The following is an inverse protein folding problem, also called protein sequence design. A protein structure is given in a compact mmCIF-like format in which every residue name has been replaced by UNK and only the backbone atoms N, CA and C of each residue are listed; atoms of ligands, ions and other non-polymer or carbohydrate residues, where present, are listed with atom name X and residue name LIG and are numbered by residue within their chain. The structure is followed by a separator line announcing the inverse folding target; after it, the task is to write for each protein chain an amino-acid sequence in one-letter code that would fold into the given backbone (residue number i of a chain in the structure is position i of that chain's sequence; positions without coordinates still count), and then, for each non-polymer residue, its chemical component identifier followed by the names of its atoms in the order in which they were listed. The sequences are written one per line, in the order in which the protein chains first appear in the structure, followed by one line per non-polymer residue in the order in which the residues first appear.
data_IF_858856386001
#
_entry.id   IF_858856386001
#
_cell.length_a   1.000
_cell.length_b   1.000
_cell.length_c   1.000
_cell.angle_alpha   90.00
_cell.angle_beta   90.00
_cell.angle_gamma   90.00
#
_symmetry.space_group_name_H-M   'P 1'
#
loop_
_entity.id
_entity.type
_entity.pdbx_description
1 polymer ?
#
# COMPACT_ATOMS: atom_id res chain seq x y z
N UNK A 1 47.26 15.72 -62.05
CA UNK A 1 46.53 16.00 -60.96
C UNK A 1 45.22 16.64 -61.97
N UNK A 2 44.33 15.83 -61.50
CA UNK A 2 43.16 15.77 -62.02
C UNK A 2 42.29 15.41 -60.73
N UNK A 3 41.62 16.10 -60.11
CA UNK A 3 40.62 15.93 -59.20
C UNK A 3 39.26 15.36 -59.46
N UNK A 4 38.97 14.48 -59.09
CA UNK A 4 37.76 14.10 -58.86
C UNK A 4 36.70 14.63 -57.78
N UNK A 5 35.88 15.26 -58.13
CA UNK A 5 34.66 15.98 -57.16
C UNK A 5 33.92 14.59 -56.74
N UNK A 6 33.80 14.73 -55.49
CA UNK A 6 33.17 14.12 -54.79
C UNK A 6 31.50 14.07 -54.87
N UNK A 7 30.63 12.97 -55.62
CA UNK A 7 29.56 13.10 -56.32
C UNK A 7 28.68 12.96 -54.84
N UNK A 8 27.89 14.04 -54.94
CA UNK A 8 26.49 13.99 -53.10
C UNK A 8 25.72 12.84 -54.03
N UNK A 9 25.74 11.81 -52.74
CA UNK A 9 24.97 10.44 -53.02
C UNK A 9 24.17 11.11 -52.47
N UNK A 10 22.70 10.62 -52.79
CA UNK A 10 21.30 11.13 -52.81
C UNK A 10 20.81 9.95 -51.45
N UNK A 11 20.80 11.65 -50.56
CA UNK A 11 20.11 10.45 -49.13
C UNK A 11 19.10 9.65 -49.36
N UNK A 12 19.09 8.30 -49.34
CA UNK A 12 17.93 7.36 -49.20
C UNK A 12 16.27 8.03 -48.99
N UNK A 13 15.42 8.16 -49.59
CA UNK A 13 14.12 8.71 -48.56
C UNK A 13 13.91 7.77 -47.94
N UNK A 14 13.74 8.77 -46.53
CA UNK A 14 13.55 7.47 -45.18
C UNK A 14 12.00 6.58 -45.16
N UNK A 15 12.51 5.29 -45.44
CA UNK A 15 10.56 4.46 -45.64
C UNK A 15 9.55 4.89 -44.65
N UNK A 16 8.73 4.85 -44.99
CA UNK A 16 7.23 5.67 -44.28
C UNK A 16 7.03 4.20 -42.59
N UNK A 17 8.10 3.13 -43.02
CA UNK A 17 8.12 2.70 -41.42
C UNK A 17 8.46 3.05 -40.20
N UNK A 18 8.66 4.43 -40.21
CA UNK A 18 8.98 5.29 -38.69
C UNK A 18 8.04 5.46 -38.14
N UNK A 19 7.22 6.37 -38.78
CA UNK A 19 6.00 6.64 -38.38
C UNK A 19 4.79 5.81 -37.51
N UNK A 20 4.92 4.49 -37.77
CA UNK A 20 4.03 3.60 -37.28
C UNK A 20 4.55 3.65 -35.59
N UNK A 21 5.98 3.22 -35.62
CA UNK A 21 6.58 2.74 -34.78
C UNK A 21 6.31 4.40 -33.13
N UNK A 22 6.62 5.28 -33.55
CA UNK A 22 6.20 6.65 -33.18
C UNK A 22 4.50 6.44 -32.52
N UNK A 23 3.59 6.43 -32.63
CA UNK A 23 2.72 6.73 -32.52
C UNK A 23 1.76 5.58 -31.46
N UNK A 24 2.42 3.99 -31.71
CA UNK A 24 1.98 3.06 -30.48
C UNK A 24 2.96 3.55 -29.12
N UNK A 25 4.04 4.02 -29.38
CA UNK A 25 4.96 4.96 -28.35
C UNK A 25 4.24 5.60 -27.40
N UNK A 26 3.18 6.53 -27.93
CA UNK A 26 2.84 8.13 -27.51
C UNK A 26 1.54 7.66 -27.02
N UNK A 27 0.87 6.51 -27.53
CA UNK A 27 -0.48 5.84 -27.03
C UNK A 27 -0.26 5.64 -25.91
N UNK A 28 1.22 4.78 -25.51
CA UNK A 28 1.34 3.51 -24.14
C UNK A 28 1.88 4.44 -23.64
N UNK A 29 2.50 5.51 -24.09
CA UNK A 29 3.02 6.68 -22.52
C UNK A 29 1.55 7.06 -22.07
N UNK A 30 0.97 7.67 -22.71
CA UNK A 30 -0.13 8.45 -22.40
C UNK A 30 -1.54 7.84 -21.32
N UNK A 31 -1.29 6.67 -21.79
CA UNK A 31 -2.13 5.57 -21.00
C UNK A 31 -1.78 5.03 -19.97
N UNK A 32 -0.46 4.96 -19.97
CA UNK A 32 0.29 4.74 -18.75
C UNK A 32 0.66 5.66 -17.44
N UNK A 33 0.71 6.88 -18.09
CA UNK A 33 0.69 8.14 -17.35
C UNK A 33 -0.89 8.12 -16.51
N UNK A 34 -1.87 7.88 -17.40
CA UNK A 34 -3.51 8.12 -16.77
C UNK A 34 -3.90 7.40 -16.04
N UNK A 35 -3.63 5.89 -16.30
CA UNK A 35 -3.65 4.94 -14.75
C UNK A 35 -2.90 4.85 -13.82
N UNK A 36 -1.23 5.60 -13.94
CA UNK A 36 -0.53 6.04 -12.79
C UNK A 36 -0.91 6.73 -11.78
N UNK A 37 -1.81 8.09 -12.25
CA UNK A 37 -2.41 9.11 -12.33
C UNK A 37 -3.96 8.60 -11.32
N UNK A 38 -4.58 7.83 -12.02
CA UNK A 38 -5.95 7.92 -11.12
C UNK A 38 -5.84 6.35 -10.19
N UNK A 39 -4.81 5.56 -10.69
CA UNK A 39 -4.77 4.51 -9.55
C UNK A 39 -3.66 5.19 -8.08
N UNK A 40 -3.03 6.19 -8.56
CA UNK A 40 -2.58 6.58 -7.30
C UNK A 40 -3.48 7.82 -6.49
N UNK A 41 -4.38 8.17 -6.94
CA UNK A 41 -5.41 8.73 -6.08
C UNK A 41 -5.99 8.07 -5.98
N UNK A 42 -6.67 6.91 -6.26
CA UNK A 42 -7.60 5.56 -5.55
C UNK A 42 -6.88 5.53 -4.52
N UNK A 43 -5.66 5.30 -4.37
CA UNK A 43 -4.73 4.68 -3.37
C UNK A 43 -4.66 5.98 -1.92
N UNK A 44 -4.81 6.99 -2.25
CA UNK A 44 -4.67 8.07 -1.64
C UNK A 44 -6.10 8.07 -1.12
N UNK A 45 -7.17 8.41 -1.80
CA UNK A 45 -8.90 8.55 -1.68
C UNK A 45 -9.07 7.22 -0.28
N UNK A 46 -8.28 6.36 -0.57
CA UNK A 46 -9.01 4.98 0.11
C UNK A 46 -8.12 4.89 1.67
N UNK A 47 -6.85 4.79 1.44
CA UNK A 47 -6.44 5.01 2.72
C UNK A 47 -6.77 6.22 3.63
N UNK A 48 -6.83 7.71 3.04
CA UNK A 48 -7.21 9.02 3.58
C UNK A 48 -8.73 8.79 4.19
N UNK A 49 -9.61 8.39 2.96
CA UNK A 49 -10.66 8.40 3.47
C UNK A 49 -11.44 6.86 4.69
N UNK A 50 -10.79 6.14 4.52
CA UNK A 50 -10.92 5.00 5.49
C UNK A 50 -10.80 5.90 6.50
N UNK A 51 -9.18 6.01 6.82
CA UNK A 51 -8.65 6.41 7.66
C UNK A 51 -9.50 7.99 8.71
N UNK A 52 -10.53 8.96 7.79
CA UNK A 52 -11.01 9.29 8.21
C UNK A 52 -12.34 9.38 9.04
N UNK A 53 -13.01 8.21 7.94
CA UNK A 53 -14.28 8.02 8.91
C UNK A 53 -14.01 7.13 9.98
N UNK A 54 -12.52 6.63 10.75
CA UNK A 54 -12.47 5.94 11.35
C UNK A 54 -12.02 6.64 12.64
N UNK A 55 -11.61 8.29 11.98
CA UNK A 55 -11.44 9.53 13.58
C UNK A 55 -12.73 9.65 13.75
N UNK A 56 -13.21 10.31 12.66
CA UNK A 56 -14.89 11.33 12.29
C UNK A 56 -15.77 10.85 13.21
N UNK A 57 -15.88 8.99 13.41
CA UNK A 57 -16.66 8.53 13.92
C UNK A 57 -16.50 7.36 15.20
N UNK A 58 -15.17 8.21 15.51
CA UNK A 58 -14.56 7.64 16.80
C UNK A 58 -15.19 8.13 18.21
N UNK A 59 -16.17 8.60 18.39
CA UNK A 59 -17.09 9.48 19.03
C UNK A 59 -18.31 8.74 19.42
N UNK A 60 -18.94 7.65 18.28
CA UNK A 60 -20.12 6.87 18.44
C UNK A 60 -20.27 6.28 19.48
N UNK A 61 -20.99 6.19 20.07
CA UNK A 61 -21.70 5.50 21.36
C UNK A 61 -20.83 3.88 21.32
N UNK A 62 -20.96 3.48 20.23
CA UNK A 62 -20.63 1.98 19.97
C UNK A 62 -19.21 1.79 20.34
N UNK A 63 -18.61 2.58 19.74
CA UNK A 63 -16.82 2.61 20.17
C UNK A 63 -16.68 3.12 21.36
N UNK A 64 -17.45 3.90 22.24
CA UNK A 64 -16.98 3.78 23.51
C UNK A 64 -16.99 2.73 24.74
N UNK A 65 -17.77 1.58 24.01
CA UNK A 65 -18.61 0.42 24.81
C UNK A 65 -17.30 -0.48 24.73
N UNK A 66 -17.23 -1.25 26.01
CA UNK A 66 -16.49 -2.37 26.48
C UNK A 66 -17.32 -3.58 25.91
N UNK A 67 -16.32 -4.91 26.22
CA UNK A 67 -16.73 -5.89 26.18
C UNK A 67 -18.50 -6.24 26.97
N UNK A 68 -18.62 -5.41 27.87
CA UNK A 68 -19.97 -5.73 28.89
C UNK A 68 -20.91 -4.73 28.25
N UNK A 69 -20.58 -4.25 27.29
CA UNK A 69 -21.91 -2.84 26.88
C UNK A 69 -21.64 -1.60 27.73
N UNK A 70 -20.02 -1.48 28.53
CA UNK A 70 -20.31 0.01 29.18
C UNK A 70 -19.49 0.57 28.65
N UNK A 71 -19.13 2.03 29.22
CA UNK A 71 -18.49 2.43 28.83
C UNK A 71 -17.29 2.32 29.09
N UNK A 72 -16.09 2.71 28.30
CA UNK A 72 -14.39 2.44 29.06
C UNK A 72 -13.85 3.14 30.01
N UNK A 73 -13.38 2.35 31.44
CA UNK A 73 -13.31 2.95 31.81
C UNK A 73 -12.16 3.88 32.07
N UNK A 74 -11.40 3.80 31.06
CA UNK A 74 -10.07 4.74 30.42
C UNK A 74 -10.69 5.93 30.30
N UNK A 75 -12.21 6.10 29.83
CA UNK A 75 -12.88 7.27 28.70
C UNK A 75 -12.30 8.30 27.38
N UNK A 76 -12.23 6.69 26.55
CA UNK A 76 -10.97 6.89 25.53
C UNK A 76 -12.01 6.18 24.63
N UNK A 77 -12.36 6.07 23.35
CA UNK A 77 -12.42 5.24 22.12
C UNK A 77 -11.65 4.20 22.15
N UNK A 78 -11.69 3.22 21.52
CA UNK A 78 -11.02 2.31 20.97
C UNK A 78 -10.11 2.79 19.44
N UNK A 79 -8.71 2.53 20.04
CA UNK A 79 -8.25 3.03 18.85
C UNK A 79 -7.39 1.86 18.16
N UNK A 80 -7.86 1.85 16.52
CA UNK A 80 -6.93 0.30 16.07
C UNK A 80 -5.60 1.15 15.62
N UNK A 81 -4.52 -0.13 16.66
CA UNK A 81 -3.56 -0.48 16.17
C UNK A 81 -2.70 -0.29 14.84
N UNK A 82 -3.26 -0.28 14.31
CA UNK A 82 -2.88 -0.37 12.82
C UNK A 82 -4.02 -0.01 11.57
N UNK A 83 -3.58 -0.11 10.50
CA UNK A 83 -4.36 0.38 9.08
C UNK A 83 -5.12 -1.20 9.50
N UNK A 84 -4.50 -2.02 9.42
CA UNK A 84 -4.32 -3.44 8.95
C UNK A 84 -6.16 -4.10 10.10
N UNK A 85 -5.62 -3.77 11.52
CA UNK A 85 -7.19 -3.62 12.19
C UNK A 85 -7.57 -2.52 12.16
N UNK A 86 -8.05 -1.34 11.71
CA UNK A 86 -9.05 -0.54 11.25
C UNK A 86 -10.12 -1.21 10.28
N UNK A 87 -9.31 -2.18 9.10
CA UNK A 87 -9.95 -2.31 7.86
C UNK A 87 -10.19 -4.20 8.32
N UNK A 88 -9.94 -4.43 9.27
CA UNK A 88 -10.31 -6.09 9.70
C UNK A 88 -11.53 -6.61 8.84
N UNK A 89 -12.36 -5.78 9.31
CA UNK A 89 -14.05 -6.41 9.06
C UNK A 89 -14.11 -5.39 7.42
N UNK A 90 -13.67 -6.70 6.64
CA UNK A 90 -14.63 -6.00 5.33
C UNK A 90 -15.62 -5.03 4.70
N UNK A 91 -16.94 -5.78 5.57
CA UNK A 91 -18.14 -5.09 5.66
C UNK A 91 -18.63 -3.72 6.59
N UNK A 92 -17.30 -3.11 7.47
CA UNK A 92 -17.34 -1.74 7.93
C UNK A 92 -17.49 -0.72 6.95
N UNK A 93 -17.94 0.44 6.82
CA UNK A 93 -18.06 1.12 6.26
C UNK A 93 -16.43 1.56 6.08
N UNK A 94 -15.19 1.50 6.73
CA UNK A 94 -14.00 2.19 6.31
C UNK A 94 -13.53 1.02 5.89
N UNK A 95 -13.70 -0.20 5.65
CA UNK A 95 -13.30 -1.90 5.37
C UNK A 95 -13.57 -1.39 3.61
N UNK A 96 -14.88 -1.28 3.30
CA UNK A 96 -15.38 -1.26 2.14
C UNK A 96 -14.68 -0.03 1.16
N UNK A 97 -14.71 0.92 1.65
CA UNK A 97 -13.52 1.76 0.61
C UNK A 97 -12.25 1.51 0.58
N UNK A 98 -11.86 0.83 1.93
CA UNK A 98 -10.52 0.81 1.78
C UNK A 98 -10.11 -0.45 0.25
N UNK A 99 -11.06 -1.41 0.91
CA UNK A 99 -10.62 -2.78 0.05
C UNK A 99 -10.84 -2.21 -1.55
N UNK A 100 -12.02 -1.82 -1.99
CA UNK A 100 -12.71 -1.12 -3.36
C UNK A 100 -11.15 -0.26 -3.76
N UNK A 101 -10.67 1.06 -3.19
CA UNK A 101 -10.04 1.58 -3.68
C UNK A 101 -8.57 1.32 -3.61
N UNK A 102 -8.07 0.30 -2.67
CA UNK A 102 -6.74 -0.13 -2.80
C UNK A 102 -6.70 -1.01 -3.91
N UNK A 103 -7.18 -2.16 -3.97
CA UNK A 103 -7.60 -2.73 -5.00
C UNK A 103 -8.00 -2.40 -6.45
N UNK A 104 -8.38 -1.18 -6.74
CA UNK A 104 -8.20 -0.16 -8.08
C UNK A 104 -7.22 0.47 -8.16
N UNK A 105 -6.73 0.86 -6.88
CA UNK A 105 -5.23 1.30 -7.19
C UNK A 105 -4.44 0.77 -7.35
N UNK A 106 -4.10 -0.84 -7.14
CA UNK A 106 -3.07 -1.84 -7.04
C UNK A 106 -3.10 -2.49 -8.85
N UNK A 107 -4.52 -2.61 -9.59
CA UNK A 107 -4.48 -3.14 -10.97
C UNK A 107 -4.21 -1.71 -11.64
N UNK A 108 -4.59 -0.62 -11.59
CA UNK A 108 -4.25 0.50 -12.24
C UNK A 108 -2.39 0.51 -12.26
N UNK A 109 -2.02 0.84 -11.18
CA UNK A 109 -0.66 0.83 -10.70
C UNK A 109 -0.03 0.07 -11.76
N UNK A 110 -0.54 -1.28 -11.75
CA UNK A 110 0.18 -2.13 -12.33
C UNK A 110 0.06 -2.25 -14.63
N UNK A 111 -1.35 -1.61 -14.31
CA UNK A 111 -1.41 -1.61 -15.53
C UNK A 111 -0.52 -0.19 -16.60
N UNK A 112 -0.10 0.47 -15.67
CA UNK A 112 0.48 1.77 -16.11
C UNK A 112 1.36 1.11 -16.84
N UNK A 113 2.46 0.23 -15.81
CA UNK A 113 3.78 -0.45 -16.13
C UNK A 113 4.67 0.77 -16.33
N UNK A 114 4.75 1.94 -15.70
CA UNK A 114 5.34 2.89 -15.56
C UNK A 114 6.43 2.97 -15.98
N UNK A 115 6.97 1.99 -14.71
CA UNK A 115 9.20 1.69 -14.88
C UNK A 115 9.33 1.75 -16.14
N UNK A 116 8.39 1.27 -17.21
CA UNK A 116 8.97 0.80 -18.22
C UNK A 116 8.95 2.08 -19.51
N UNK A 117 7.94 3.08 -18.90
CA UNK A 117 7.16 3.89 -19.49
C UNK A 117 8.27 5.72 -19.78
N UNK A 118 8.33 5.61 -18.17
CA UNK A 118 8.83 6.70 -17.87
C UNK A 118 10.08 6.92 -17.63
N UNK A 119 10.93 7.73 -18.18
CA UNK A 119 12.31 8.21 -17.87
C UNK A 119 12.52 8.53 -17.13
N UNK A 120 11.72 9.41 -16.43
CA UNK A 120 12.23 9.93 -14.93
C UNK A 120 12.21 8.23 -14.00
N UNK A 121 11.79 6.98 -14.10
CA UNK A 121 11.81 6.19 -13.36
C UNK A 121 12.62 4.98 -13.80
N UNK A 122 12.95 4.94 -15.06
CA UNK A 122 13.77 4.07 -15.73
C UNK A 122 15.06 3.74 -15.62
N UNK A 123 15.45 2.45 -15.72
CA UNK A 123 17.04 2.34 -15.66
C UNK A 123 17.85 1.34 -15.89
N UNK A 124 16.83 1.04 -16.96
CA UNK A 124 17.12 -0.07 -18.18
C UNK A 124 16.81 -1.91 -17.65
N UNK A 125 16.10 -2.83 -18.71
CA UNK A 125 15.46 -4.25 -18.41
C UNK A 125 16.74 -5.27 -17.96
N UNK A 126 17.92 -4.53 -17.92
CA UNK A 126 19.11 -5.52 -17.94
C UNK A 126 19.42 -5.68 -16.15
N UNK A 127 18.75 -4.81 -15.29
CA UNK A 127 19.30 -4.67 -13.85
C UNK A 127 18.63 -5.92 -12.90
N UNK A 128 19.53 -6.73 -12.32
CA UNK A 128 18.28 -7.50 -11.62
C UNK A 128 17.92 -6.55 -10.61
N UNK A 129 16.76 -7.09 -9.32
CA UNK A 129 16.55 -6.22 -8.35
C UNK A 129 17.24 -6.58 -7.26
N UNK A 130 18.19 -7.72 -6.87
CA UNK A 130 18.94 -8.01 -5.85
C UNK A 130 21.07 -8.58 -6.76
N UNK A 131 21.47 -6.69 -7.18
CA UNK A 131 22.45 -6.84 -8.24
C UNK A 131 23.45 -7.69 -7.34
N UNK A 132 24.01 -7.79 -6.23
CA UNK A 132 25.08 -8.11 -5.58
C UNK A 132 24.84 -9.88 -4.88
N UNK A 133 23.63 -10.32 -5.08
CA UNK A 133 23.17 -11.43 -5.30
C UNK A 133 23.41 -12.37 -6.42
N UNK A 134 23.16 -11.07 -7.51
CA UNK A 134 23.07 -11.89 -8.65
C UNK A 134 24.75 -12.05 -9.22
N UNK A 135 25.28 -10.84 -8.47
CA UNK A 135 27.01 -11.08 -8.87
C UNK A 135 28.05 -12.07 -7.71
N UNK A 136 27.07 -12.61 -6.67
CA UNK A 136 27.26 -13.36 -5.41
C UNK A 136 27.17 -14.97 -6.35
N UNK A 137 26.20 -15.45 -7.12
CA UNK A 137 26.02 -16.61 -7.38
C UNK A 137 25.69 -16.48 -8.64
N UNK A 138 26.60 -16.21 -9.85
CA UNK A 138 26.49 -16.32 -10.97
C UNK A 138 25.64 -17.40 -11.99
N UNK A 139 26.18 -18.55 -11.26
CA UNK A 139 25.82 -19.77 -11.36
C UNK A 139 23.96 -20.03 -11.29
N UNK A 140 23.45 -20.06 -10.33
CA UNK A 140 21.91 -19.69 -9.93
C UNK A 140 21.67 -19.06 -10.42
N UNK A 141 21.83 -17.92 -10.57
CA UNK A 141 20.95 -16.50 -11.19
C UNK A 141 21.76 -15.56 -12.38
N UNK A 142 21.95 -16.42 -13.14
CA UNK A 142 22.84 -15.34 -14.40
C UNK A 142 22.39 -13.70 -14.98
N UNK A 143 21.20 -13.97 -14.91
CA UNK A 143 20.64 -12.67 -14.61
C UNK A 143 19.89 -12.25 -14.09
N UNK A 144 20.09 -12.26 -12.16
CA UNK A 144 18.90 -12.39 -11.65
C UNK A 144 17.80 -13.04 -11.71
N UNK A 145 17.28 -12.73 -10.68
CA UNK A 145 15.71 -14.03 -10.37
C UNK A 145 14.92 -12.68 -11.21
N UNK A 146 14.87 -11.64 -11.16
CA UNK A 146 13.54 -10.54 -11.89
C UNK A 146 14.67 -9.46 -12.39
N UNK A 147 14.49 -8.82 -13.39
CA UNK A 147 14.57 -7.22 -13.65
C UNK A 147 13.90 -6.20 -12.18
N UNK A 148 14.70 -5.01 -12.03
CA UNK A 148 14.07 -4.42 -11.02
C UNK A 148 13.02 -2.97 -11.67
N UNK A 149 12.88 -3.60 -13.34
CA UNK A 149 11.91 -2.80 -13.48
C UNK A 149 10.42 -3.46 -13.35
N UNK A 150 10.53 -4.68 -13.62
CA UNK A 150 9.76 -6.01 -13.51
C UNK A 150 8.99 -5.52 -11.87
N UNK A 151 10.08 -6.10 -11.39
CA UNK A 151 9.89 -5.85 -9.41
C UNK A 151 9.31 -4.25 -9.02
N UNK A 152 9.43 -3.67 -9.82
CA UNK A 152 8.95 -2.12 -9.34
C UNK A 152 7.42 -2.18 -9.84
N UNK A 153 6.79 -2.78 -11.10
CA UNK A 153 6.08 -2.78 -11.47
C UNK A 153 4.79 -4.06 -11.22
N UNK A 154 5.50 -4.85 -11.14
CA UNK A 154 4.53 -5.85 -10.28
C UNK A 154 4.59 -6.37 -8.27
N UNK A 155 5.66 -6.45 -8.18
CA UNK A 155 5.85 -7.19 -6.46
C UNK A 155 5.20 -5.52 -5.72
N UNK A 156 5.33 -4.44 -6.07
CA UNK A 156 4.79 -3.48 -5.24
C UNK A 156 3.10 -3.36 -5.02
N UNK A 157 2.42 -3.91 -5.73
CA UNK A 157 0.98 -4.12 -6.80
C UNK A 157 0.38 -5.03 -5.91
N UNK A 158 1.13 -6.36 -5.92
CA UNK A 158 1.06 -7.74 -5.60
C UNK A 158 1.01 -7.32 -3.86
N UNK A 159 2.14 -6.45 -3.39
CA UNK A 159 1.73 -6.68 -2.13
C UNK A 159 0.77 -5.49 -1.48
N UNK A 160 0.28 -4.95 -2.47
CA UNK A 160 -0.82 -3.56 -1.84
C UNK A 160 -1.92 -4.82 -2.17
N UNK A 161 -2.44 -5.00 -3.15
CA UNK A 161 -3.64 -6.27 -3.09
C UNK A 161 -3.29 -7.67 -1.74
N UNK A 162 -2.28 -8.05 -1.48
CA UNK A 162 -1.98 -8.65 -0.39
C UNK A 162 -2.27 -8.30 1.14
N UNK A 163 -2.52 -7.08 1.44
CA UNK A 163 -2.54 -6.05 2.20
C UNK A 163 -4.21 -5.50 2.29
N UNK A 164 -4.83 -5.45 1.40
CA UNK A 164 -5.82 -5.27 1.24
C UNK A 164 -7.03 -6.39 1.11
N UNK A 165 -6.59 -7.46 0.95
CA UNK A 165 -7.46 -8.62 0.80
C UNK A 165 -7.27 -9.68 2.27
N UNK A 166 -6.06 -9.99 2.61
CA UNK A 166 -5.30 -10.77 3.27
C UNK A 166 -5.59 -10.25 4.87
N UNK A 167 -6.69 -9.69 5.48
CA UNK A 167 -6.83 -9.10 6.43
C UNK A 167 -6.52 -9.59 8.19
N UNK A 168 -5.49 -8.64 8.86
CA UNK A 168 -5.30 -9.53 10.03
C UNK A 168 -6.04 -9.20 10.54
N UNK A 169 -6.60 -9.64 11.79
CA UNK A 169 -7.27 -9.88 12.83
C UNK A 169 -6.89 -9.14 14.13
N UNK A 170 -7.53 -8.63 15.01
CA UNK A 170 -6.99 -8.41 16.47
C UNK A 170 -6.35 -9.29 17.23
N UNK A 171 -4.98 -9.34 17.73
CA UNK A 171 -4.47 -10.24 18.32
C UNK A 171 -5.50 -11.09 19.34
N UNK A 172 -6.31 -10.53 20.38
CA UNK A 172 -7.29 -11.14 21.01
C UNK A 172 -8.05 -12.39 20.45
N UNK A 173 -8.03 -12.08 18.93
CA UNK A 173 -8.59 -13.20 18.42
C UNK A 173 -7.64 -13.97 17.28
N UNK A 174 -6.67 -14.31 17.73
CA UNK A 174 -5.36 -15.31 16.98
C UNK A 174 -5.70 -16.47 17.02
N UNK A 175 -5.94 -17.25 16.14
CA UNK A 175 -5.76 -18.45 15.76
C UNK A 175 -4.26 -18.95 14.85
N UNK A 176 -3.97 -20.35 15.13
CA UNK A 176 -2.75 -20.93 14.22
C UNK A 176 -2.67 -20.44 13.03
N UNK A 177 -4.12 -20.36 12.25
CA UNK A 177 -4.42 -19.82 11.15
C UNK A 177 -4.43 -18.51 10.53
N UNK A 178 -4.93 -17.83 11.53
CA UNK A 178 -4.52 -16.24 11.79
C UNK A 178 -3.05 -15.68 11.63
N UNK A 179 -2.27 -16.38 12.56
CA UNK A 179 -0.81 -16.21 12.17
C UNK A 179 -0.18 -16.49 11.29
N UNK A 180 -0.82 -17.77 10.15
CA UNK A 180 0.01 -17.70 8.94
C UNK A 180 -0.69 -16.67 8.16
N UNK A 181 -1.55 -16.37 8.39
CA UNK A 181 -2.17 -15.05 7.83
C UNK A 181 -1.72 -13.52 8.02
N UNK A 182 -1.11 -13.48 8.88
CA UNK A 182 -0.22 -12.18 9.50
C UNK A 182 1.28 -12.44 8.34
N UNK A 183 1.53 -13.97 8.77
CA UNK A 183 2.91 -13.70 7.66
C UNK A 183 2.79 -13.06 6.01
N UNK A 184 1.74 -13.40 5.99
CA UNK A 184 1.19 -13.25 4.38
C UNK A 184 1.04 -12.11 4.04
N UNK A 185 0.08 -11.29 5.28
CA UNK A 185 0.30 -9.74 5.40
C UNK A 185 1.20 -8.81 5.58
N UNK A 186 2.14 -9.12 5.99
CA UNK A 186 3.54 -8.60 6.40
C UNK A 186 4.45 -8.64 5.53
N UNK A 187 4.33 -10.19 4.46
CA UNK A 187 5.25 -10.28 3.70
C UNK A 187 4.64 -8.85 2.29
N UNK A 188 3.10 -9.26 2.22
CA UNK A 188 2.49 -8.27 1.36
C UNK A 188 3.06 -6.29 1.75
N UNK A 189 2.75 -6.46 2.72
CA UNK A 189 3.75 -5.15 3.47
C UNK A 189 5.03 -4.90 2.77
N UNK A 190 6.08 -6.06 2.82
CA UNK A 190 7.04 -5.46 2.73
C UNK A 190 7.33 -5.30 1.28
N UNK A 191 6.26 -6.40 0.51
CA UNK A 191 6.33 -6.04 -1.13
C UNK A 191 5.75 -4.73 -1.73
N UNK A 192 4.95 -4.10 -0.88
CA UNK A 192 4.60 -3.16 -1.42
C UNK A 192 5.52 -1.89 -1.15
N UNK A 193 5.90 -1.45 0.21
CA UNK A 193 6.76 -0.44 0.55
C UNK A 193 8.14 -0.70 0.85
N UNK A 194 8.43 -2.18 1.09
CA UNK A 194 9.85 -2.36 1.05
C UNK A 194 10.62 -2.45 -0.32
N UNK A 195 9.84 -2.67 -1.78
CA UNK A 195 10.47 -2.90 -2.87
C UNK A 195 10.55 -1.51 -3.49
N UNK A 196 9.71 -0.88 -3.26
CA UNK A 196 9.06 0.44 -3.66
C UNK A 196 10.40 1.68 -3.26
N UNK A 197 10.47 1.49 -1.93
CA UNK A 197 11.74 2.22 -0.90
C UNK A 197 12.98 1.93 -1.68
N UNK A 198 13.36 0.43 -1.65
CA UNK A 198 14.89 0.07 -2.43
C UNK A 198 14.71 0.37 -4.27
N UNK A 199 13.65 -0.02 -5.13
CA UNK A 199 13.52 0.44 -6.43
C UNK A 199 13.98 1.98 -6.42
N UNK A 200 13.23 2.96 -5.39
CA UNK A 200 13.34 4.16 -5.30
C UNK A 200 14.63 4.98 -5.03
N UNK A 201 15.39 4.11 -4.00
CA UNK A 201 16.81 4.34 -3.78
C UNK A 201 17.91 4.01 -4.77
N UNK A 202 17.34 3.17 -4.93
CA UNK A 202 18.44 2.59 -6.05
C UNK A 202 18.35 3.57 -7.29
N UNK A 203 16.95 4.08 -7.73
CA UNK A 203 16.91 4.97 -9.05
C UNK A 203 17.59 6.25 -8.67
N UNK A 204 17.44 6.92 -7.32
CA UNK A 204 18.31 8.31 -7.13
C UNK A 204 19.54 8.25 -7.03
N UNK A 205 19.79 6.88 -5.78
CA UNK A 205 21.32 7.43 -5.78
C UNK A 205 22.00 6.23 -6.54
N UNK A 206 22.03 5.51 -7.56
CA UNK A 206 22.69 4.45 -7.98
C UNK A 206 22.54 4.51 -9.63
N UNK A 207 21.36 4.96 -10.06
CA UNK A 207 21.41 4.68 -11.51
C UNK A 207 21.85 5.70 -12.39
N UNK A 208 22.46 5.62 -13.37
CA UNK A 208 22.65 6.97 -14.40
C UNK A 208 22.04 7.11 -15.19
N UNK A 209 20.97 6.13 -15.61
CA UNK A 209 20.16 6.14 -16.81
C UNK A 209 18.64 7.07 -16.29
N UNK A 210 18.57 6.79 -14.74
CA UNK A 210 16.83 7.98 -15.16
C UNK A 210 17.57 9.03 -15.15
N UNK A 211 16.42 10.00 -15.50
CA UNK A 211 16.00 11.20 -16.27
C UNK A 211 15.70 12.31 -14.88
N UNK A 212 16.35 12.20 -13.77
CA UNK A 212 15.81 12.98 -13.08
C UNK A 212 15.97 14.45 -12.26
N UNK A 213 15.40 14.87 -12.34
CA UNK A 213 15.70 16.93 -12.06
C UNK A 213 15.90 16.74 -10.52
N UNK A 214 16.43 17.91 -10.27
CA UNK A 214 16.71 18.42 -8.94
C UNK A 214 15.44 18.48 -7.92
N UNK A 215 14.85 18.78 -8.85
CA UNK A 215 13.38 19.88 -7.18
C UNK A 215 12.67 18.10 -7.47
N UNK A 216 12.41 17.50 -8.59
CA UNK A 216 11.75 15.86 -8.63
C UNK A 216 12.66 14.94 -7.28
N UNK A 217 14.37 14.88 -7.55
CA UNK A 217 14.76 14.26 -6.84
C UNK A 217 14.92 14.70 -5.09
N UNK A 218 14.68 15.86 -5.10
CA UNK A 218 14.25 16.16 -3.44
C UNK A 218 13.02 15.79 -2.83
N UNK A 219 11.91 16.14 -3.66
CA UNK A 219 10.71 15.67 -3.10
C UNK A 219 10.63 14.00 -3.15
N UNK A 220 11.21 13.37 -4.25
CA UNK A 220 11.50 11.86 -4.04
C UNK A 220 12.40 11.38 -3.04
N UNK A 221 12.88 12.38 -2.52
CA UNK A 221 13.97 11.66 -1.25
C UNK A 221 13.58 11.91 -0.37
N UNK A 222 12.37 13.12 -0.21
CA UNK A 222 11.64 13.30 1.29
C UNK A 222 10.64 12.52 1.40
N UNK A 223 10.25 11.96 0.53
CA UNK A 223 9.07 10.80 0.46
C UNK A 223 9.75 9.75 1.05
N UNK A 224 10.53 9.13 0.49
CA UNK A 224 11.42 8.12 0.85
C UNK A 224 12.07 8.22 1.83
N UNK A 225 12.26 9.34 2.48
CA UNK A 225 12.52 9.25 4.34
C UNK A 225 11.47 9.35 4.91
N UNK A 226 10.32 10.12 4.56
CA UNK A 226 9.40 10.14 5.67
C UNK A 226 8.71 8.80 5.23
N UNK A 227 8.07 7.79 4.68
CA UNK A 227 8.21 6.88 4.35
C UNK A 227 8.90 5.33 5.57
N UNK A 228 10.41 6.00 4.96
CA UNK A 228 11.08 5.24 6.46
C UNK A 228 11.04 5.76 7.81
N UNK A 229 10.90 6.95 7.67
CA UNK A 229 10.57 7.17 9.78
C UNK A 229 8.98 6.74 10.29
N UNK A 230 8.42 6.37 8.67
CA UNK A 230 6.73 6.06 9.24
C UNK A 230 7.04 4.50 9.67
N UNK A 231 7.44 3.98 9.06
CA UNK A 231 7.65 2.66 9.07
C UNK A 231 8.53 2.19 10.23
N UNK A 232 9.22 2.90 10.51
CA UNK A 232 9.91 2.94 11.97
C UNK A 232 9.33 3.19 13.16
N UNK A 233 8.47 4.23 13.10
CA UNK A 233 7.22 4.01 14.19
C UNK A 233 6.14 3.18 14.21
N UNK A 234 5.64 2.64 13.11
CA UNK A 234 4.53 1.49 13.33
C UNK A 234 5.91 0.48 13.57
N UNK A 235 7.05 0.03 13.39
CA UNK A 235 7.93 -1.47 13.80
C UNK A 235 8.11 -1.21 14.77
N UNK A 236 8.29 0.36 15.62
CA UNK A 236 9.11 0.22 17.23
C UNK A 236 7.56 -0.17 18.04
N UNK A 237 6.35 0.41 17.16
CA UNK A 237 5.26 0.37 18.17
C UNK A 237 4.69 -1.11 18.15
N UNK A 238 5.13 -1.37 17.22
CA UNK A 238 4.64 -3.31 17.14
C UNK A 238 5.43 -4.23 17.82
N UNK A 239 6.93 -4.03 17.51
CA UNK A 239 7.96 -4.63 18.84
C UNK A 239 7.73 -4.44 20.15
N UNK A 240 7.60 -3.53 20.52
CA UNK A 240 7.80 -2.90 22.39
C UNK A 240 5.79 -2.93 22.31
N UNK A 241 5.90 -3.43 23.41
CA UNK A 241 4.63 -3.33 23.88
C UNK A 241 4.66 -1.94 25.15
N UNK A 242 3.83 -1.14 25.59
CA UNK A 242 3.68 -0.07 26.48
C UNK A 242 4.20 -0.10 27.47
N UNK A 243 3.65 -1.23 28.24
CA UNK A 243 4.24 -1.87 29.52
C UNK A 243 5.79 -2.53 29.51
N UNK A 244 6.52 -3.07 28.13
CA UNK A 244 7.69 -3.13 28.03
C UNK A 244 8.36 -1.63 28.13
N UNK A 245 7.93 -0.94 28.06
CA UNK A 245 8.79 0.73 28.26
C UNK A 245 8.23 1.30 29.81
N UNK A 246 7.62 0.70 30.29
CA UNK A 246 7.08 1.62 31.84
C UNK A 246 5.80 2.19 31.19
N UNK A 247 5.04 1.92 30.34
CA UNK A 247 3.80 2.78 30.10
C UNK A 247 3.05 2.63 30.72
N UNK A 248 2.32 3.37 31.63
CA UNK A 248 1.30 2.64 32.30
C UNK A 248 -0.51 2.42 30.94
N UNK A 249 -1.36 1.74 31.04
CA UNK A 249 -2.72 1.62 30.98
C UNK A 249 -2.89 1.39 29.60
N UNK A 250 -2.38 0.48 29.29
CA UNK A 250 -2.66 -0.40 27.61
C UNK A 250 -3.61 -0.79 27.91
N UNK A 251 -4.45 -1.25 27.15
CA UNK A 251 -5.43 -1.80 26.44
C UNK A 251 -5.74 -3.01 27.51
N UNK A 252 -6.79 -3.70 28.07
CA UNK A 252 -7.19 -4.28 28.88
C UNK A 252 -7.87 -5.26 27.88
N UNK A 253 -7.60 -6.47 27.74
CA UNK A 253 -8.45 -7.32 27.79
C UNK A 253 -8.87 -8.33 28.54
N UNK A 254 -10.14 -8.64 28.84
CA UNK A 254 -10.47 -10.13 30.32
C UNK A 254 -11.36 -11.21 28.93
N UNK A 255 -11.19 -12.46 30.02
CA UNK A 255 -11.80 -13.35 29.24
C UNK A 255 -13.55 -13.27 29.22
N UNK A 256 -14.40 -13.29 28.33
CA UNK A 256 -15.67 -13.54 28.12
C UNK A 256 -16.37 -14.85 28.19
N UNK A 257 -17.17 -13.99 29.13
CA UNK A 257 -18.18 -15.23 30.17
C UNK A 257 -19.34 -15.30 29.67
N UNK A 258 -20.24 -15.99 30.02
CA UNK A 258 -22.09 -16.24 29.77
C UNK A 258 -22.23 -14.85 30.27
N UNK A 259 -21.69 -14.61 31.70
CA UNK A 259 -22.10 -13.58 32.32
C UNK A 259 -22.17 -12.33 31.64
N UNK A 260 -20.85 -11.77 30.92
CA UNK A 260 -20.20 -10.89 29.87
C UNK A 260 -21.45 -10.51 29.44
N UNK A 261 -21.87 -11.84 28.32
CA UNK A 261 -22.65 -11.75 26.89
C UNK A 261 -24.13 -11.31 27.74
N UNK A 262 -24.47 -11.68 28.92
CA UNK A 262 -25.82 -10.83 29.45
C UNK A 262 -25.80 -9.87 29.57
N UNK A 263 -25.16 -9.79 30.35
CA UNK A 263 -24.82 -7.93 30.80
C UNK A 263 -24.66 -6.89 29.55
N UNK A 264 -23.39 -7.36 28.67
CA UNK A 264 -23.96 -6.27 27.49
C UNK A 264 -25.23 -6.45 26.78
N UNK A 265 -25.80 -7.90 26.92
CA UNK A 265 -27.47 -7.87 26.80
C UNK A 265 -28.06 -6.90 27.29
N UNK A 266 -27.89 -7.15 28.79
CA UNK A 266 -29.28 -6.00 29.44
C UNK A 266 -28.50 -4.68 29.37
N UNK A 267 -27.43 -4.02 29.04
CA UNK A 267 -27.24 -2.97 28.84
C UNK A 267 -28.10 -2.28 27.56
N UNK A 268 -28.14 -3.82 26.65
CA UNK A 268 -28.26 -2.99 24.74
C UNK A 268 -27.36 -2.92 23.69
N UNK A 269 -26.62 -3.50 24.13
CA UNK A 269 -25.01 -3.60 23.46
C UNK A 269 -25.26 -5.23 22.60
N UNK A 270 -26.50 -4.99 21.90
CA UNK A 270 -26.75 -6.55 21.10
C UNK A 270 -25.23 -6.67 20.25
N UNK A 271 -24.74 -5.58 19.41
CA UNK A 271 -23.64 -6.01 18.71
C UNK A 271 -22.75 -6.76 19.32
N UNK A 272 -22.12 -6.18 20.60
CA UNK A 272 -21.23 -6.48 21.40
C UNK A 272 -21.11 -7.89 22.32
N UNK A 273 -22.91 -8.16 22.31
CA UNK A 273 -22.80 -9.39 23.08
C UNK A 273 -22.63 -10.64 22.03
N UNK A 274 -23.23 -10.44 21.02
CA UNK A 274 -22.76 -10.99 19.45
C UNK A 274 -21.70 -11.68 18.91
N UNK A 275 -20.29 -10.74 19.07
CA UNK A 275 -19.26 -10.81 19.10
C UNK A 275 -18.71 -11.62 19.69
N UNK A 276 -19.28 -11.55 21.27
CA UNK A 276 -18.50 -11.75 22.54
C UNK A 276 -19.11 -13.49 22.35
N UNK A 277 -20.28 -13.82 21.95
CA UNK A 277 -20.54 -15.33 21.50
C UNK A 277 -19.60 -15.59 20.41
N UNK A 278 -19.83 -15.29 19.31
CA UNK A 278 -18.91 -15.71 18.49
C UNK A 278 -17.30 -16.13 19.20
N UNK A 279 -16.67 -15.31 19.49
CA UNK A 279 -15.81 -15.57 20.35
C UNK A 279 -15.71 -16.89 21.39
N UNK A 280 -16.92 -16.89 22.14
CA UNK A 280 -17.16 -18.00 22.93
C UNK A 280 -17.27 -19.51 21.87
N UNK A 281 -17.78 -19.67 20.88
CA UNK A 281 -18.01 -20.69 19.90
C UNK A 281 -16.91 -20.73 19.10
N UNK A 282 -15.70 -19.86 19.17
CA UNK A 282 -14.63 -20.08 18.45
C UNK A 282 -13.66 -20.89 19.63
N UNK A 283 -14.09 -21.07 20.49
CA UNK A 283 -13.63 -21.34 22.09
C UNK A 283 -13.55 -22.88 22.06
N UNK A 284 -14.66 -23.49 21.68
CA UNK A 284 -15.06 -24.84 21.75
C UNK A 284 -14.43 -25.51 20.57
N UNK A 285 -14.05 -25.31 19.73
CA UNK A 285 -13.27 -25.78 18.70
C UNK A 285 -11.30 -25.76 19.02
N UNK A 286 -10.96 -25.19 20.23
CA UNK A 286 -9.91 -25.36 20.27
C UNK A 286 -9.44 -25.19 21.75
N UNK A 287 -10.18 -26.49 22.45
CA UNK A 287 -9.65 -26.93 23.87
C UNK A 287 -8.57 -26.62 24.79
N UNK A 288 -7.65 -26.38 23.71
CA UNK A 288 -5.77 -26.34 23.96
C UNK A 288 -5.57 -25.37 23.96
N UNK A 289 -6.26 -24.51 23.22
CA UNK A 289 -5.61 -23.28 22.37
C UNK A 289 -4.78 -21.86 23.75
N UNK A 290 -3.64 -21.56 22.97
CA UNK A 290 -3.02 -20.47 24.43
C UNK A 290 -3.72 -19.03 24.35
N UNK A 291 -4.22 -18.74 25.47
CA UNK A 291 -4.49 -17.37 25.73
C UNK A 291 -3.96 -16.37 24.56
N UNK A 292 -4.35 -15.76 24.24
CA UNK A 292 -5.40 -14.72 24.42
C UNK A 292 -6.82 -15.45 23.88
N UNK A 293 -7.14 -16.37 23.31
CA UNK A 293 -8.09 -16.76 23.00
C UNK A 293 -9.63 -16.58 24.20
N UNK A 294 -10.70 -15.76 23.60
CA UNK A 294 -11.74 -15.60 24.44
C UNK A 294 -11.38 -14.28 25.11
N UNK A 295 -10.69 -13.28 24.93
CA UNK A 295 -10.46 -12.17 25.26
C UNK A 295 -10.94 -10.93 24.84
N UNK A 296 -12.16 -10.53 25.52
CA UNK A 296 -12.89 -8.82 25.23
C UNK A 296 -12.52 -7.92 25.83
N UNK A 297 -12.40 -7.15 24.61
CA UNK A 297 -12.00 -5.66 25.26
C UNK A 297 -12.77 -4.86 26.44
N UNK A 298 -11.84 -4.81 27.40
CA UNK A 298 -12.53 -4.58 28.81
C UNK A 298 -12.69 -3.11 29.07
N UNK A 299 -11.19 -2.31 29.04
CA UNK A 299 -10.66 -0.74 28.84
C UNK A 299 -9.75 -0.95 27.84
N UNK A 300 -9.83 0.78 27.33
CA UNK A 300 -8.81 1.19 26.23
C UNK A 300 -7.92 1.77 26.79
N UNK A 301 -6.48 1.92 25.94
CA UNK A 301 -5.58 2.55 25.77
C UNK A 301 -5.56 4.19 26.36
N UNK A 302 -4.94 4.61 27.18
CA UNK A 302 -4.85 5.91 27.54
C UNK A 302 -3.44 6.48 28.02
N UNK A 303 -3.20 7.79 28.16
CA UNK A 303 -1.92 8.27 28.56
C UNK A 303 -0.90 8.00 27.30
N UNK A 304 0.42 7.39 27.87
CA UNK A 304 1.38 7.06 27.38
C UNK A 304 1.47 6.08 25.58
N UNK A 305 0.32 4.95 26.84
CA UNK A 305 0.42 3.68 25.91
C UNK A 305 -0.90 3.98 24.27
N UNK A 306 -1.90 5.10 24.74
CA UNK A 306 -2.58 5.59 23.87
C UNK A 306 -1.76 6.26 22.80
N UNK A 307 -0.51 6.83 23.29
CA UNK A 307 0.10 7.70 22.49
C UNK A 307 0.91 6.60 21.50
N UNK A 308 1.57 5.90 21.92
CA UNK A 308 1.95 4.78 21.26
C UNK A 308 1.65 3.89 20.12
N UNK A 309 0.55 3.68 20.49
CA UNK A 309 -0.53 2.88 19.26
C UNK A 309 -1.12 3.88 18.65
N UNK A 310 -1.25 5.18 18.68
CA UNK A 310 -1.89 6.22 17.66
C UNK A 310 -0.15 6.53 17.23
N UNK A 311 0.79 6.55 17.22
CA UNK A 311 2.16 6.76 16.66
C UNK A 311 2.30 5.39 15.77
N UNK A 312 2.13 4.22 16.11
CA UNK A 312 2.35 3.09 15.57
C UNK A 312 1.27 3.28 14.21
N UNK A 313 -0.29 3.55 14.59
CA UNK A 313 -1.34 3.64 13.22
C UNK A 313 -1.12 4.56 12.62
N UNK A 314 -0.21 6.23 12.84
CA UNK A 314 -0.22 7.15 11.57
C UNK A 314 1.38 6.51 11.04
N UNK A 315 2.01 5.60 11.54
CA UNK A 315 3.90 5.16 11.19
C UNK A 315 2.85 4.09 9.89
N UNK A 316 2.31 3.48 10.03
CA UNK A 316 2.00 2.80 9.30
C UNK A 316 0.97 3.39 7.71
N UNK A 317 0.18 4.29 8.11
CA UNK A 317 -0.43 5.17 7.20
C UNK A 317 -0.13 5.86 6.58
N UNK A 318 1.04 6.95 7.54
CA UNK A 318 2.34 7.40 7.11
C UNK A 318 2.97 6.70 5.94
N UNK A 319 3.64 5.43 5.71
CA UNK A 319 4.73 5.07 5.25
C UNK A 319 3.62 4.06 4.14
N UNK A 320 2.56 4.19 3.64
CA UNK A 320 1.83 4.15 2.49
C UNK A 320 1.15 5.20 1.85
N UNK A 321 1.01 6.27 2.71
CA UNK A 321 0.98 7.67 1.77
C UNK A 321 1.58 8.27 1.40
N UNK A 322 2.91 8.45 1.84
CA UNK A 322 4.58 8.83 1.35
C UNK A 322 5.16 8.06 -0.26
N UNK A 323 4.51 6.90 0.21
CA UNK A 323 4.74 5.88 -0.84
C UNK A 323 3.89 6.34 -2.26
N UNK A 324 2.01 6.17 -1.88
CA UNK A 324 1.72 6.78 -2.80
C UNK A 324 1.76 8.47 -3.35
N UNK A 325 2.16 9.36 -2.42
CA UNK A 325 2.79 10.74 -2.70
C UNK A 325 4.16 10.54 -3.71
N UNK A 326 4.49 9.33 -3.36
CA UNK A 326 5.96 9.16 -4.20
C UNK A 326 5.99 9.01 -5.77
N UNK A 327 4.33 8.29 -6.11
CA UNK A 327 4.31 8.25 -7.08
C UNK A 327 3.51 9.23 -7.86
N UNK A 328 2.90 10.06 -6.99
CA UNK A 328 2.57 11.25 -7.12
C UNK A 328 3.66 12.23 -8.19
N UNK A 329 4.51 12.15 -7.64
CA UNK A 329 6.02 13.20 -7.60
C UNK A 329 6.35 12.60 -8.91
N UNK A 330 6.57 11.03 -9.23
CA UNK A 330 6.73 10.50 -10.29
C UNK A 330 6.14 10.87 -11.60
N UNK A 331 4.66 10.60 -11.19
CA UNK A 331 4.27 11.12 -12.37
C UNK A 331 4.19 12.41 -12.64
N UNK A 332 3.86 13.83 -11.54
CA UNK A 332 3.85 14.78 -12.14
C UNK A 332 5.00 15.70 -12.46
N UNK A 333 6.39 14.96 -12.64
CA UNK A 333 7.70 15.42 -13.29
C UNK A 333 7.91 14.63 -14.52
N UNK A 334 6.83 13.46 -14.73
CA UNK A 334 6.81 12.71 -15.99
C UNK A 334 6.75 13.48 -17.09
N UNK A 335 7.18 13.77 -18.23
CA UNK A 335 7.21 14.98 -19.94
C UNK A 335 6.08 13.27 -20.32
N UNK A 336 5.94 12.20 -20.20
CA UNK A 336 4.47 11.51 -20.83
C UNK A 336 3.20 11.79 -20.47
N UNK A 337 3.15 12.61 -19.15
CA UNK A 337 1.64 13.50 -18.84
C UNK A 337 1.58 14.14 -19.79
N UNK A 338 2.72 14.82 -20.49
CA UNK A 338 1.73 16.05 -21.69
C UNK A 338 2.02 16.04 -23.08
N UNK A 339 2.24 14.63 -23.68
CA UNK A 339 1.88 13.80 -24.95
C UNK A 339 0.48 13.80 -25.14
N UNK A 340 0.14 15.08 -25.91
CA UNK A 340 -0.81 15.03 -26.91
C UNK A 340 -0.61 13.96 -27.42
N UNK A 341 -2.40 13.46 -27.86
CA UNK A 341 -2.38 12.33 -29.10
C UNK A 341 -2.48 12.69 -30.20
N UNK A 342 -2.07 12.53 -31.15
CA UNK A 342 -1.73 12.82 -32.73
C UNK A 342 -3.47 12.98 -33.16
N UNK A 343 -3.32 14.39 -34.13
CA UNK A 343 -4.89 14.28 -34.42
C UNK A 343 -5.26 13.70 -35.30
N UNK A 344 -4.66 12.91 -36.25
CA UNK A 344 -4.78 12.10 -36.68
C UNK A 344 -5.72 10.82 -36.42
N UNK A 345 -5.46 10.55 -34.49
CA UNK A 345 -6.12 9.50 -33.88
C UNK A 345 -7.38 10.22 -33.40
N UNK A 346 -7.71 11.62 -33.60
CA UNK A 346 -8.84 12.42 -33.02
C UNK A 346 -10.35 12.00 -33.79
N UNK A 347 -9.06 11.83 -35.12
CA UNK A 347 -10.06 11.90 -36.50
C UNK A 347 -10.70 10.74 -36.58
N UNK A 348 -9.62 9.31 -36.42
CA UNK A 348 -9.87 8.09 -36.62
C UNK A 348 -11.58 7.73 -35.96
N UNK A 349 -11.45 8.37 -34.44
CA UNK A 349 -11.87 8.20 -33.23
C UNK A 349 -13.30 8.57 -33.15
N UNK A 350 -13.50 10.10 -34.08
CA UNK A 350 -14.40 10.71 -34.77
C UNK A 350 -15.27 10.34 -36.05
N UNK A 351 -14.54 9.40 -36.89
CA UNK A 351 -15.13 8.37 -37.52
C UNK A 351 -15.99 7.54 -37.44
N UNK A 352 -14.84 6.53 -36.43
CA UNK A 352 -15.38 5.33 -35.74
C UNK A 352 -17.12 5.80 -34.94
N UNK A 353 -16.99 6.91 -33.89
CA UNK A 353 -18.50 7.00 -33.80
C UNK A 353 -19.56 7.89 -34.55
N UNK A 354 -18.85 8.21 -35.59
CA UNK A 354 -20.01 8.32 -36.51
C UNK A 354 -21.10 7.47 -37.56
N UNK A 355 -19.88 5.80 -37.17
CA UNK A 355 -20.08 5.08 -37.92
C UNK A 355 -21.09 3.92 -37.23
N UNK A 356 -21.61 3.98 -35.38
CA UNK A 356 -21.93 3.64 -34.79
C UNK A 356 -23.49 4.24 -34.67
#
# INVERSE_FOLDING_TARGET
MTSKEPRCNELPMESPQDETADTTSVLLASRSSSYLLIGTLCGIIGGGFSSYITYAYSSEYSRMLNMEGERFPSGNPYWPPSVSNMVNDIESPQGKVWLCFMVTSAFLAMLSQYPFTFPNVYIGNDVPLLPFVARAFPSCFPNGFMSMMSARTYLPQIGMLMVALVHTTPANVWSPAQNATIVFHTGGALLWIGVTLYAEAYTLEVSKVAVVGKTERRLRWACVVLALISASFYIVSGILSPDALGLCCDVEYRRVTMATVDKARSNGAYAIAQQDLALMEGARFTPNATAPLYMGMYDSASGGALVMILLGFWGEAGAGAFMLLNLLVIWYFSENRTVDLPPAFAVELEEARVER
#
